data_IF_891095030755
#
_entry.id   IF_891095030755
#
_cell.length_a   1.000
_cell.length_b   1.000
_cell.length_c   1.000
_cell.angle_alpha   90.00
_cell.angle_beta   90.00
_cell.angle_gamma   90.00
#
_symmetry.space_group_name_H-M   'P 1'
#
loop_
_entity.id
_entity.type
_entity.pdbx_description
1 polymer ?
#
# COMPACT_ATOMS: atom_id res chain seq x y z
N UNK A 1 27.19 4.09 30.43
CA UNK A 1 26.50 2.92 30.34
C UNK A 1 25.72 2.49 28.96
N UNK A 2 25.47 2.04 28.26
CA UNK A 2 25.08 0.90 26.82
C UNK A 2 23.77 1.51 26.81
N UNK A 3 23.54 2.12 25.44
CA UNK A 3 22.07 2.25 25.15
C UNK A 3 22.12 1.43 24.65
N UNK A 4 20.61 0.95 25.15
CA UNK A 4 19.89 -0.56 24.13
C UNK A 4 20.13 -0.31 22.51
N UNK A 5 21.19 -1.24 22.35
CA UNK A 5 21.40 -1.53 20.86
C UNK A 5 20.14 -1.84 20.40
N UNK A 6 19.41 -1.10 19.50
CA UNK A 6 18.50 -1.41 18.77
C UNK A 6 18.31 -2.56 17.62
N UNK A 7 18.28 -3.78 17.88
CA UNK A 7 18.27 -4.95 17.36
C UNK A 7 17.02 -5.20 16.56
N UNK A 8 16.91 -5.46 15.39
CA UNK A 8 15.80 -5.40 14.29
C UNK A 8 14.65 -6.23 14.52
N UNK A 9 14.83 -7.47 15.41
CA UNK A 9 14.24 -8.38 16.01
C UNK A 9 13.59 -7.91 16.86
N UNK A 10 13.05 -7.08 17.84
CA UNK A 10 12.45 -6.11 18.79
C UNK A 10 11.39 -5.49 17.74
N UNK A 11 11.80 -4.97 16.87
CA UNK A 11 10.80 -4.40 16.43
C UNK A 11 9.66 -5.14 15.21
N UNK A 12 10.25 -6.40 14.77
CA UNK A 12 9.57 -7.26 14.55
C UNK A 12 8.24 -8.03 14.90
N UNK A 13 8.76 -8.06 16.46
CA UNK A 13 8.26 -8.71 17.71
C UNK A 13 6.87 -7.51 18.39
N UNK A 14 6.89 -6.97 17.72
CA UNK A 14 6.46 -5.71 18.22
C UNK A 14 5.90 -5.03 16.87
N UNK A 15 5.44 -5.57 16.32
CA UNK A 15 5.07 -5.12 14.66
C UNK A 15 3.49 -4.26 15.00
N UNK A 16 3.01 -5.33 15.22
CA UNK A 16 1.10 -5.43 15.54
C UNK A 16 0.81 -4.26 16.28
N UNK A 17 1.79 -4.58 17.07
CA UNK A 17 1.53 -3.10 18.51
C UNK A 17 1.64 -1.71 18.32
N UNK A 18 2.94 -1.79 17.21
CA UNK A 18 2.81 -0.39 16.80
C UNK A 18 2.24 -0.31 15.85
N UNK A 19 1.71 -0.43 14.77
CA UNK A 19 0.90 -1.08 13.87
C UNK A 19 -0.78 -0.79 14.14
N UNK A 20 -1.19 -1.45 15.00
CA UNK A 20 -2.58 -1.60 15.74
C UNK A 20 -3.35 -0.52 16.76
N UNK A 21 -2.03 0.59 17.30
CA UNK A 21 -2.83 0.86 18.15
C UNK A 21 -2.34 2.86 17.25
N UNK A 22 -2.25 2.75 15.95
CA UNK A 22 -2.29 4.33 15.29
C UNK A 22 -1.11 5.24 15.61
N UNK A 23 -0.21 4.50 16.61
CA UNK A 23 0.98 5.40 17.21
C UNK A 23 1.74 5.74 15.59
N UNK A 24 1.94 4.97 14.75
CA UNK A 24 3.17 5.41 13.94
C UNK A 24 2.00 6.61 12.86
N UNK A 25 0.74 6.69 13.16
CA UNK A 25 0.03 7.77 12.61
C UNK A 25 0.40 9.25 12.70
N UNK A 26 0.15 9.04 14.63
CA UNK A 26 0.34 10.14 15.67
C UNK A 26 1.83 10.42 15.66
N UNK A 27 2.76 9.56 15.73
CA UNK A 27 4.27 9.97 15.51
C UNK A 27 4.52 11.02 14.30
N UNK A 28 4.08 10.36 13.27
CA UNK A 28 3.72 11.02 12.04
C UNK A 28 3.04 12.69 12.50
N UNK A 29 2.13 12.59 12.64
CA UNK A 29 1.28 13.80 13.23
C UNK A 29 2.51 14.88 13.86
N UNK A 30 2.74 14.00 14.88
CA UNK A 30 3.73 14.87 15.68
C UNK A 30 5.37 15.49 15.02
N UNK A 31 5.92 14.81 14.02
CA UNK A 31 6.76 15.06 13.05
C UNK A 31 6.16 16.38 12.48
N UNK A 32 5.10 16.15 11.64
CA UNK A 32 4.60 17.77 10.66
C UNK A 32 4.58 18.80 11.60
N UNK A 33 3.47 18.74 12.46
CA UNK A 33 3.58 19.81 13.56
C UNK A 33 4.75 20.45 13.73
N UNK A 34 6.03 19.88 14.31
CA UNK A 34 7.27 20.01 14.97
C UNK A 34 7.62 20.97 14.03
N UNK A 35 7.71 20.29 12.05
CA UNK A 35 7.99 21.10 10.69
C UNK A 35 7.31 22.34 10.41
N UNK A 36 6.18 22.13 10.48
CA UNK A 36 5.03 23.38 10.40
C UNK A 36 6.04 24.51 11.54
N UNK A 37 5.54 23.86 13.11
CA UNK A 37 6.65 25.25 14.00
C UNK A 37 7.27 26.03 13.64
N UNK A 38 8.60 25.17 12.83
CA UNK A 38 9.86 25.48 12.10
C UNK A 38 9.78 26.01 10.77
N UNK A 39 8.41 26.23 10.27
CA UNK A 39 8.55 26.57 9.02
C UNK A 39 9.16 25.83 8.09
N UNK A 40 8.93 24.59 8.15
CA UNK A 40 9.76 23.66 7.48
C UNK A 40 8.92 22.50 6.31
N UNK A 41 7.23 23.11 6.74
CA UNK A 41 6.40 22.95 5.36
C UNK A 41 5.81 24.15 4.80
N UNK A 42 6.13 23.64 3.30
CA UNK A 42 5.50 25.47 2.26
C UNK A 42 4.25 24.76 2.38
N UNK A 43 3.62 26.10 1.67
CA UNK A 43 1.97 25.94 1.98
C UNK A 43 1.90 26.14 0.05
N UNK A 44 2.94 25.82 -1.05
CA UNK A 44 2.63 25.97 -2.36
C UNK A 44 3.25 25.19 -3.12
N UNK A 45 4.14 24.24 -3.14
CA UNK A 45 4.86 23.50 -4.11
C UNK A 45 4.62 22.02 -3.14
N UNK A 46 3.52 21.42 -3.51
CA UNK A 46 3.29 19.90 -4.08
C UNK A 46 3.16 19.30 -4.77
N UNK A 47 3.45 17.79 -5.14
CA UNK A 47 3.41 16.85 -5.78
C UNK A 47 2.79 15.62 -5.07
N UNK A 48 1.95 15.18 -6.09
CA UNK A 48 1.35 13.99 -5.38
C UNK A 48 2.27 12.92 -6.30
N UNK A 49 2.63 11.80 -5.61
CA UNK A 49 3.28 10.71 -6.14
C UNK A 49 2.77 9.54 -5.61
N UNK A 50 2.36 8.48 -6.72
CA UNK A 50 1.43 7.60 -6.64
C UNK A 50 2.41 5.99 -6.67
N UNK A 51 2.65 5.39 -5.68
CA UNK A 51 3.15 4.26 -5.45
C UNK A 51 2.45 2.76 -5.51
N UNK A 52 3.17 1.78 -6.26
CA UNK A 52 2.50 0.36 -6.30
C UNK A 52 2.51 -0.08 -4.90
N UNK A 53 1.95 -0.68 -4.17
CA UNK A 53 1.72 -1.23 -2.64
C UNK A 53 1.14 -2.99 -2.78
N UNK A 54 2.34 -3.97 -2.90
CA UNK A 54 2.02 -5.12 -3.48
C UNK A 54 1.41 -5.71 -2.37
N UNK A 55 0.03 -6.34 -2.67
CA UNK A 55 -0.65 -7.09 -1.48
C UNK A 55 -0.18 -8.09 -0.93
N UNK A 56 -0.46 -8.50 0.29
CA UNK A 56 -0.12 -9.78 0.66
C UNK A 56 -1.12 -10.53 0.37
N UNK A 57 -0.82 -11.24 -1.08
CA UNK A 57 -1.81 -11.79 -1.88
C UNK A 57 -0.96 -12.54 -3.18
N UNK A 58 -1.12 -13.77 -3.07
CA UNK A 58 -0.53 -14.48 -4.29
C UNK A 58 -1.81 -14.47 -5.59
N UNK A 59 -0.67 -14.35 -6.96
CA UNK A 59 -1.36 -14.90 -8.00
C UNK A 59 -2.25 -16.11 -7.69
N UNK A 60 -2.35 -16.67 -6.79
CA UNK A 60 -2.41 -18.53 -6.41
C UNK A 60 -4.01 -18.12 -6.07
N UNK A 61 -4.03 -16.87 -4.76
CA UNK A 61 -5.25 -16.51 -3.96
C UNK A 61 -6.73 -16.03 -5.13
N UNK A 62 -6.13 -14.99 -5.62
CA UNK A 62 -6.95 -14.25 -7.06
C UNK A 62 -7.82 -15.12 -7.69
N UNK A 63 -8.89 -15.77 -7.26
CA UNK A 63 -9.51 -16.91 -8.10
C UNK A 63 -11.57 -15.81 -8.29
N UNK A 64 -11.81 -17.40 -8.95
CA UNK A 64 -13.12 -16.48 -9.01
C UNK A 64 -14.50 -16.13 -8.01
N UNK A 65 -15.02 -14.98 -7.91
CA UNK A 65 -15.85 -14.65 -6.94
C UNK A 65 -16.94 -15.88 -6.47
N UNK A 66 -17.68 -16.03 -7.81
CA UNK A 66 -18.46 -17.56 -7.58
C UNK A 66 -18.08 -18.69 -6.77
N UNK A 67 -18.05 -19.97 -6.12
CA UNK A 67 -16.90 -20.87 -5.77
C UNK A 67 -17.41 -21.74 -6.65
N UNK A 68 -18.80 -22.21 -7.60
CA UNK A 68 -18.82 -23.33 -8.45
C UNK A 68 -17.94 -22.91 -9.63
N UNK A 69 -17.46 -21.72 -9.99
CA UNK A 69 -16.42 -20.87 -11.07
C UNK A 69 -15.34 -21.67 -10.79
N UNK A 70 -14.97 -21.92 -9.76
CA UNK A 70 -13.48 -22.10 -8.79
C UNK A 70 -12.93 -23.81 -9.49
N UNK A 71 -12.10 -23.45 -10.70
CA UNK A 71 -11.18 -24.92 -10.77
C UNK A 71 -9.98 -25.04 -10.08
N UNK A 72 -10.02 -25.88 -9.97
CA UNK A 72 -8.68 -26.84 -9.50
C UNK A 72 -8.43 -25.45 -8.18
N UNK A 73 -6.97 -25.86 -7.32
CA UNK A 73 -5.89 -25.27 -6.58
C UNK A 73 -5.64 -23.37 -6.85
N UNK A 74 -6.10 -23.21 -7.73
CA UNK A 74 -5.96 -21.74 -8.43
C UNK A 74 -4.35 -21.67 -8.80
N UNK A 75 -3.50 -22.65 -9.02
CA UNK A 75 -1.99 -22.62 -9.61
C UNK A 75 -1.86 -22.44 -11.05
N UNK A 76 -2.83 -23.17 -11.53
CA UNK A 76 -2.94 -22.70 -13.54
C UNK A 76 -3.69 -21.75 -13.87
N UNK A 77 -3.67 -20.80 -14.19
CA UNK A 77 -4.41 -19.54 -15.27
C UNK A 77 -3.88 -19.41 -16.24
N UNK A 78 -3.09 -20.47 -17.17
CA UNK A 78 -2.45 -19.96 -18.01
C UNK A 78 -3.90 -20.03 -19.04
N UNK A 79 -3.67 -18.93 -20.16
CA UNK A 79 -4.76 -18.57 -20.51
C UNK A 79 -6.23 -18.17 -20.26
N UNK A 80 -6.23 -18.28 -18.91
CA UNK A 80 -7.58 -17.69 -18.49
C UNK A 80 -7.38 -16.06 -18.38
N UNK A 81 -8.67 -15.50 -18.67
CA UNK A 81 -9.24 -14.14 -18.43
C UNK A 81 -9.69 -14.07 -16.94
N UNK A 82 -8.49 -12.94 -16.29
CA UNK A 82 -9.12 -12.62 -14.92
C UNK A 82 -9.03 -11.16 -14.91
N UNK A 83 -10.25 -10.79 -13.89
CA UNK A 83 -10.35 -9.82 -13.80
C UNK A 83 -11.03 -9.22 -12.38
N UNK A 84 -11.01 -7.91 -11.85
CA UNK A 84 -11.65 -7.57 -10.69
C UNK A 84 -12.50 -7.68 -10.49
N UNK A 85 -13.33 -7.86 -11.75
CA UNK A 85 -15.14 -7.92 -11.72
C UNK A 85 -15.68 -9.37 -10.99
N UNK A 86 -14.68 -10.50 -11.65
CA UNK A 86 -15.29 -12.17 -11.64
C UNK A 86 -14.03 -12.53 -10.45
N UNK A 87 -13.04 -12.06 -10.41
CA UNK A 87 -12.27 -12.32 -9.32
C UNK A 87 -12.21 -11.59 -7.85
N UNK A 88 -11.35 -12.08 -7.41
CA UNK A 88 -10.80 -11.54 -5.82
C UNK A 88 -9.56 -12.82 -5.19
N UNK A 89 -9.06 -11.84 -4.43
CA UNK A 89 -7.95 -12.77 -3.52
C UNK A 89 -8.95 -13.37 -2.49
N UNK A 90 -8.69 -14.38 -1.65
CA UNK A 90 -9.03 -15.37 -0.75
C UNK A 90 -8.77 -15.13 0.66
N UNK A 91 -7.17 -14.74 0.23
CA UNK A 91 -6.71 -14.25 1.41
C UNK A 91 -6.47 -12.63 1.81
N UNK A 92 -6.94 -11.79 0.90
CA UNK A 92 -6.70 -10.00 0.72
C UNK A 92 -8.17 -9.98 -0.07
N UNK A 93 -9.41 -10.20 0.43
CA UNK A 93 -10.13 -9.29 -0.36
C UNK A 93 -10.49 -7.87 -1.14
N UNK A 94 -9.21 -7.04 -0.84
CA UNK A 94 -9.08 -5.45 -1.27
C UNK A 94 -7.89 -5.51 -2.14
N UNK A 95 -7.13 -6.40 -1.91
CA UNK A 95 -6.39 -6.50 -3.17
C UNK A 95 -6.99 -6.48 -4.45
N UNK A 96 -6.39 -5.61 -5.51
CA UNK A 96 -6.78 -5.37 -7.28
C UNK A 96 -5.34 -5.72 -7.98
N UNK A 97 -6.25 -6.71 -8.53
CA UNK A 97 -5.28 -7.09 -10.01
C UNK A 97 -5.09 -5.84 -10.65
N UNK A 98 -3.55 -5.05 -10.66
CA UNK A 98 -3.35 -3.76 -11.64
C UNK A 98 -2.11 -4.09 -12.09
N UNK A 99 -1.97 -3.56 -12.84
CA UNK A 99 -1.01 -3.20 -14.01
C UNK A 99 -0.53 -2.02 -14.21
N UNK A 100 0.86 -1.57 -14.13
CA UNK A 100 1.35 -0.27 -14.13
C UNK A 100 1.48 0.44 -15.15
N UNK A 101 2.02 -0.40 -16.59
CA UNK A 101 2.34 -0.07 -17.84
C UNK A 101 1.62 -1.01 -18.88
N UNK A 102 1.45 -0.57 -19.80
CA UNK A 102 1.51 -2.10 -20.62
C UNK A 102 2.57 -2.48 -21.38
N UNK A 103 2.27 -4.30 -21.19
CA UNK A 103 3.46 -4.84 -21.38
C UNK A 103 3.58 -5.28 -20.16
N UNK A 104 4.03 -4.73 -18.48
CA UNK A 104 4.37 -5.25 -17.72
C UNK A 104 3.19 -6.49 -16.61
N UNK A 105 4.22 -6.98 -15.97
CA UNK A 105 3.08 -8.37 -14.98
C UNK A 105 2.60 -7.27 -14.52
N UNK A 106 1.04 -8.14 -14.45
CA UNK A 106 0.00 -7.50 -13.10
C UNK A 106 0.26 -8.10 -11.97
N UNK A 107 0.00 -7.30 -10.92
CA UNK A 107 0.49 -7.54 -9.42
C UNK A 107 -1.21 -7.75 -8.80
N UNK A 108 -1.84 -7.83 -7.61
CA UNK A 108 -2.17 -7.69 -6.50
C UNK A 108 -1.54 -6.51 -5.76
N UNK A 109 -2.67 -5.55 -5.80
CA UNK A 109 -1.96 -4.64 -5.44
C UNK A 109 -2.77 -3.54 -4.51
N UNK A 110 -2.34 -2.85 -3.89
CA UNK A 110 -2.81 -1.52 -3.21
C UNK A 110 -2.56 -0.23 -4.01
N UNK A 111 -2.69 1.30 -4.32
CA UNK A 111 -2.40 2.51 -4.38
C UNK A 111 -1.83 2.98 -3.43
N UNK A 112 -0.52 3.44 -3.04
CA UNK A 112 -0.24 4.51 -2.18
C UNK A 112 0.28 5.69 -2.95
N UNK A 113 -0.56 7.03 -2.10
CA UNK A 113 -0.61 8.16 -2.60
C UNK A 113 0.17 8.98 -1.65
N UNK A 114 0.84 9.85 -1.84
CA UNK A 114 2.14 10.59 -0.93
C UNK A 114 2.38 12.01 -1.47
N UNK A 115 1.72 13.38 -0.53
CA UNK A 115 1.81 13.94 -0.77
C UNK A 115 3.05 15.12 -0.07
N UNK A 116 3.76 15.29 -1.25
CA UNK A 116 5.24 15.47 -0.84
C UNK A 116 5.15 16.89 -1.25
N UNK A 117 6.25 17.85 -0.16
CA UNK A 117 6.10 19.23 0.03
C UNK A 117 7.64 19.06 -0.75
N UNK A 118 7.77 19.78 -2.22
CA UNK A 118 9.16 20.06 -3.25
C UNK A 118 10.01 21.00 -2.04
N UNK A 119 9.72 21.60 -2.11
CA UNK A 119 10.45 23.04 -1.43
C UNK A 119 11.13 22.28 0.23
N UNK A 120 11.00 21.73 0.90
CA UNK A 120 11.96 20.95 1.88
C UNK A 120 11.89 19.39 2.08
N UNK A 121 11.50 18.58 0.53
CA UNK A 121 11.57 17.40 1.31
C UNK A 121 10.79 16.58 2.16
N UNK A 122 9.71 16.67 2.25
CA UNK A 122 9.03 16.40 3.46
C UNK A 122 7.99 15.44 2.65
N UNK A 123 7.43 14.56 3.24
CA UNK A 123 5.88 14.05 3.37
C UNK A 123 4.73 14.56 3.94
N UNK A 124 4.13 15.44 3.31
CA UNK A 124 2.85 16.21 4.23
C UNK A 124 1.90 15.11 4.38
N UNK A 125 1.59 14.23 3.87
CA UNK A 125 0.11 13.32 4.03
C UNK A 125 0.63 12.06 3.18
N UNK A 126 0.06 11.00 3.30
CA UNK A 126 -0.53 9.89 2.87
C UNK A 126 -1.11 9.46 2.68
N UNK A 127 -2.03 8.26 1.95
CA UNK A 127 -3.36 7.74 1.53
C UNK A 127 -2.58 6.48 1.37
N UNK A 128 -4.02 5.16 1.17
CA UNK A 128 -3.57 3.99 0.59
C UNK A 128 -4.95 3.89 0.15
N UNK A 129 -4.92 3.11 -0.97
CA UNK A 129 -6.52 3.49 -1.84
C UNK A 129 -6.12 2.08 -2.18
N UNK A 130 -7.64 1.32 -2.78
CA UNK A 130 -7.70 0.17 -3.62
C UNK A 130 -6.77 0.25 -4.83
N UNK A 131 -6.15 -0.34 -5.55
CA UNK A 131 -5.77 -0.48 -6.91
C UNK A 131 -6.69 -0.55 -7.83
N UNK A 132 -8.23 0.10 -8.13
CA UNK A 132 -9.20 0.50 -8.19
C UNK A 132 -8.56 1.33 -9.87
N UNK A 133 -8.55 1.46 -10.76
CA UNK A 133 -8.72 2.42 -12.13
C UNK A 133 -9.41 3.67 -11.99
N UNK A 134 -9.20 4.37 -11.23
CA UNK A 134 -9.57 6.03 -11.25
C UNK A 134 -8.60 6.72 -11.50
N UNK A 135 -9.08 7.04 -12.69
CA UNK A 135 -8.69 8.52 -13.33
C UNK A 135 -9.41 9.37 -12.69
N UNK A 136 -8.46 9.99 -11.51
CA UNK A 136 -9.02 11.58 -11.07
C UNK A 136 -8.55 12.28 -12.02
N UNK A 137 -9.20 12.74 -13.00
CA UNK A 137 -8.40 14.11 -13.48
C UNK A 137 -9.15 15.39 -13.27
#
# INVERSE_FOLDING_TARGET
>A
MDDDVWVSTVFSKHRDRLLDKGTVRECFRSVLEQARYRDLLSEEHFSVDGTLLEAWASQKSFQPKDPEDREGDGSDFRGQSRRNTTHASVTDPDARLYKKAPGEASRLAYLGHVLMDNRQGLIAAEQVTSAESQLVA
#
